data_IF_567169307563
#
_entry.id   IF_567169307563
#
_cell.length_a   1.000
_cell.length_b   1.000
_cell.length_c   1.000
_cell.angle_alpha   90.00
_cell.angle_beta   90.00
_cell.angle_gamma   90.00
#
_symmetry.space_group_name_H-M   'P 1'
#
loop_
_entity.id
_entity.type
_entity.pdbx_description
1 polymer ?
#
# COMPACT_ATOMS: atom_id res chain seq x y z
N UNK A 1 33.42 -5.02 2.33
CA UNK A 1 32.17 -4.62 2.77
C UNK A 1 31.09 -3.95 2.18
N UNK A 2 30.08 -4.51 1.78
CA UNK A 2 29.18 -4.05 1.22
C UNK A 2 27.85 -2.98 1.64
N UNK A 3 27.86 -1.56 0.94
CA UNK A 3 26.52 -0.60 1.31
C UNK A 3 25.88 -0.70 0.23
N UNK A 4 24.30 -1.53 1.31
CA UNK A 4 23.10 -1.36 0.13
C UNK A 4 22.74 -0.13 -0.19
N UNK A 5 21.98 0.04 -1.09
CA UNK A 5 21.29 1.44 -1.72
C UNK A 5 20.89 1.25 -0.79
N UNK A 6 19.72 0.81 -0.33
CA UNK A 6 17.76 0.89 0.15
C UNK A 6 18.41 -0.58 0.76
N UNK A 7 17.16 -0.50 1.92
CA UNK A 7 16.52 -0.97 3.08
C UNK A 7 15.07 -1.11 3.18
N UNK A 8 14.45 -2.16 3.07
CA UNK A 8 12.85 -2.09 3.38
C UNK A 8 12.55 -1.32 4.83
N UNK A 9 11.47 -0.49 4.67
CA UNK A 9 11.41 0.42 5.11
C UNK A 9 9.31 -0.46 5.64
N UNK A 10 9.66 -1.61 6.71
CA UNK A 10 8.80 -2.16 7.04
C UNK A 10 8.41 -2.63 8.29
N UNK A 11 7.35 -2.30 9.15
CA UNK A 11 7.00 -2.40 10.52
C UNK A 11 5.91 -3.23 10.76
N UNK A 12 5.35 -3.69 12.10
CA UNK A 12 3.93 -4.51 12.18
C UNK A 12 3.06 -3.69 11.40
N UNK A 13 2.96 -2.56 11.49
CA UNK A 13 1.84 -1.95 10.08
C UNK A 13 1.33 -2.65 9.15
N UNK A 14 2.50 -2.65 7.95
CA UNK A 14 2.78 -3.39 6.95
C UNK A 14 2.54 -4.45 7.27
N UNK A 15 2.79 -5.49 7.86
CA UNK A 15 2.27 -6.84 8.09
C UNK A 15 0.87 -6.97 8.46
N UNK A 16 0.41 -6.28 9.10
CA UNK A 16 -0.95 -6.55 9.63
C UNK A 16 -1.65 -6.05 8.51
N UNK A 17 -1.82 -5.05 7.70
CA UNK A 17 -2.35 -4.75 6.88
C UNK A 17 -2.13 -6.15 5.40
N UNK A 18 -1.12 -6.55 5.01
CA UNK A 18 -1.36 -7.70 4.39
C UNK A 18 -2.01 -8.66 4.98
N UNK A 19 -1.59 -8.62 6.51
CA UNK A 19 -2.35 -10.00 6.70
C UNK A 19 -4.10 -9.82 6.63
N UNK A 20 -4.57 -8.80 6.70
CA UNK A 20 -6.07 -7.88 6.57
C UNK A 20 -6.88 -8.77 4.74
N UNK A 21 -5.52 -8.60 4.06
CA UNK A 21 -5.58 -8.49 2.42
C UNK A 21 -5.83 -9.97 2.62
N UNK A 22 -4.71 -11.10 2.89
CA UNK A 22 -4.75 -12.28 2.56
C UNK A 22 -5.80 -13.01 3.46
N UNK A 23 -6.55 -12.56 4.45
CA UNK A 23 -7.86 -12.91 5.21
C UNK A 23 -8.51 -13.18 4.05
N UNK A 24 -9.06 -12.30 3.12
CA UNK A 24 -10.01 -11.91 2.16
C UNK A 24 -10.00 -12.71 1.13
N UNK A 25 -11.06 -12.63 0.08
CA UNK A 25 -10.94 -13.44 -0.99
C UNK A 25 -10.80 -12.36 -2.09
N UNK A 26 -9.91 -11.40 -1.56
CA UNK A 26 -9.79 -10.22 -2.86
C UNK A 26 -8.20 -10.04 -2.81
N UNK A 27 -7.48 -10.38 -3.97
CA UNK A 27 -6.05 -11.16 -3.65
C UNK A 27 -5.01 -10.16 -4.96
N UNK A 28 -6.01 -9.59 -5.88
CA UNK A 28 -5.90 -8.94 -6.71
C UNK A 28 -6.10 -7.43 -6.62
N UNK A 29 -7.18 -6.50 -7.54
CA UNK A 29 -7.52 -5.12 -7.32
C UNK A 29 -8.89 -5.42 -6.40
N UNK A 30 -8.73 -4.77 -5.54
CA UNK A 30 -10.14 -4.79 -4.07
C UNK A 30 -10.15 -3.43 -3.78
N UNK A 31 -10.95 -3.76 -2.90
CA UNK A 31 -11.25 -2.44 -2.36
C UNK A 31 -9.94 -1.19 -0.81
N UNK A 32 -8.50 -2.36 -0.86
CA UNK A 32 -7.51 -1.72 -0.22
C UNK A 32 -6.76 -0.73 -1.59
N UNK A 33 -6.54 -0.67 -2.65
CA UNK A 33 -6.61 -0.25 -3.92
C UNK A 33 -7.75 0.89 -4.10
N UNK A 34 -8.75 0.84 -4.19
CA UNK A 34 -9.38 2.28 -4.16
C UNK A 34 -9.24 3.19 -2.53
N UNK A 35 -9.10 2.76 -1.57
CA UNK A 35 -8.80 2.91 -0.70
C UNK A 35 -7.45 4.31 -0.10
N UNK A 36 -6.40 3.48 -0.75
CA UNK A 36 -5.22 3.98 -1.23
C UNK A 36 -4.95 5.00 -2.44
N UNK A 37 -5.89 4.95 -3.52
CA UNK A 37 -6.60 6.41 -4.26
C UNK A 37 -6.74 7.34 -3.52
N UNK A 38 -7.91 6.92 -2.92
CA UNK A 38 -8.09 8.02 -2.40
C UNK A 38 -7.77 8.62 -1.48
N UNK A 39 -6.90 8.27 -0.02
CA UNK A 39 -5.49 8.71 0.58
C UNK A 39 -5.11 9.55 -0.46
N UNK A 40 -4.64 9.14 -1.63
CA UNK A 40 -3.24 9.56 -2.38
C UNK A 40 -3.71 10.75 -3.27
N UNK A 41 -5.15 10.74 -3.18
CA UNK A 41 -5.53 11.71 -3.83
C UNK A 41 -5.69 13.09 -3.53
N UNK A 42 -6.21 12.74 -2.08
CA UNK A 42 -6.44 13.86 -0.81
C UNK A 42 -4.87 14.37 -0.40
N UNK A 43 -4.20 13.52 -0.04
CA UNK A 43 -2.23 13.59 0.68
C UNK A 43 -1.80 14.56 -1.05
N UNK A 44 -1.94 14.63 -2.22
CA UNK A 44 -1.81 15.16 -3.17
C UNK A 44 -2.37 16.12 -3.29
N UNK A 45 -3.99 16.80 -3.02
CA UNK A 45 -4.47 17.34 -3.40
C UNK A 45 -4.51 17.75 -5.07
N UNK A 46 -5.23 16.34 -5.28
CA UNK A 46 -5.41 15.94 -6.75
C UNK A 46 -6.77 15.51 -6.79
N UNK A 47 -7.30 15.35 -7.87
CA UNK A 47 -8.64 15.26 -8.48
C UNK A 47 -8.78 13.34 -8.64
N UNK A 48 -7.74 12.92 -8.60
CA UNK A 48 -7.67 11.56 -8.84
C UNK A 48 -6.23 10.68 -8.45
N UNK A 49 -6.15 9.87 -7.78
CA UNK A 49 -4.59 8.96 -8.49
C UNK A 49 -5.11 7.61 -8.72
N UNK A 50 -4.10 6.78 -9.52
CA UNK A 50 -4.45 5.74 -9.40
C UNK A 50 -3.05 4.84 -9.01
N UNK A 51 -3.39 3.80 -8.28
CA UNK A 51 -2.47 3.03 -7.71
C UNK A 51 -2.32 1.25 -9.01
N UNK A 52 -1.01 1.28 -8.71
CA UNK A 52 -0.38 0.30 -10.14
C UNK A 52 0.11 -1.29 -9.57
#
# INVERSE_FOLDING_TARGET
MSIPMSSPDLTAAEIAAVNDVVSTRYLSIGPKLTAFEEAIAAYAGAAHAVGV
#
